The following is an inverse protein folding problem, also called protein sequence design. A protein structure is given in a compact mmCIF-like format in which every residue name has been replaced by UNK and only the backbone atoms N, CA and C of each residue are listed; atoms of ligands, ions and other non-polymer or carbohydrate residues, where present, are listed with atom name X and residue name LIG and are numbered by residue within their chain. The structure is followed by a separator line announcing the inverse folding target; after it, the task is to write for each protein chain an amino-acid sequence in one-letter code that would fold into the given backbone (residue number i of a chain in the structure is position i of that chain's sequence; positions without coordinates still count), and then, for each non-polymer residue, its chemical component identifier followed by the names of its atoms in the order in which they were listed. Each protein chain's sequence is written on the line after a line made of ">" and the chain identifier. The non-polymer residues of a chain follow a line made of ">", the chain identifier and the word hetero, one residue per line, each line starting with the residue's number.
data_IF_730564902697
#
_entry.id   IF_730564902697
#
_cell.length_a   1.000
_cell.length_b   1.000
_cell.length_c   1.000
_cell.angle_alpha   90.00
_cell.angle_beta   90.00
_cell.angle_gamma   90.00
#
_symmetry.space_group_name_H-M   'P 1'
#
loop_
_entity.id
_entity.type
_entity.pdbx_description
1 polymer ?
#
# COMPACT_ATOMS: atom_id res chain seq x y z
N UNK A 1 -39.29 -35.05 19.73
CA UNK A 1 -38.05 -34.19 20.72
C UNK A 1 -37.54 -33.49 19.82
N UNK A 2 -37.59 -31.95 19.55
CA UNK A 2 -37.64 -30.86 18.50
C UNK A 2 -36.27 -30.38 19.49
N UNK A 3 -34.55 -30.88 19.48
CA UNK A 3 -34.13 -29.80 19.49
C UNK A 3 -34.41 -28.08 19.15
N UNK A 4 -35.02 -27.22 20.08
CA UNK A 4 -34.31 -25.95 20.02
C UNK A 4 -33.19 -25.23 19.64
N UNK A 5 -33.08 -24.83 18.32
CA UNK A 5 -32.05 -24.04 17.64
C UNK A 5 -31.91 -23.15 18.52
N UNK A 6 -30.95 -23.21 19.18
CA UNK A 6 -30.26 -21.58 19.81
C UNK A 6 -30.29 -20.22 18.99
N UNK A 7 -31.49 -19.54 19.39
CA UNK A 7 -31.31 -18.05 18.71
C UNK A 7 -30.28 -17.63 19.08
N UNK A 8 -29.36 -17.46 18.34
CA UNK A 8 -28.32 -16.79 18.48
C UNK A 8 -28.54 -15.07 19.06
N UNK A 9 -28.01 -15.00 20.51
CA UNK A 9 -27.99 -13.93 21.06
C UNK A 9 -27.56 -12.70 19.80
N UNK A 10 -28.55 -11.31 19.51
CA UNK A 10 -28.19 -10.49 18.71
C UNK A 10 -26.57 -9.60 19.42
N UNK A 11 -25.67 -9.39 19.06
CA UNK A 11 -24.56 -9.18 19.28
C UNK A 11 -25.12 -7.59 19.74
N UNK A 12 -24.84 -6.90 21.02
CA UNK A 12 -25.03 -6.24 21.96
C UNK A 12 -24.28 -5.09 20.73
N UNK A 13 -24.66 -3.73 21.37
CA UNK A 13 -23.88 -2.56 20.24
C UNK A 13 -22.65 -2.60 19.96
N UNK A 14 -22.26 -3.05 21.06
CA UNK A 14 -20.28 -3.09 21.19
C UNK A 14 -19.98 -3.96 19.66
N UNK A 15 -20.46 -5.12 20.37
CA UNK A 15 -20.45 -6.44 19.45
C UNK A 15 -20.70 -5.86 17.47
N UNK A 16 -21.94 -5.38 17.28
CA UNK A 16 -22.15 -4.66 15.91
C UNK A 16 -21.04 -3.91 15.42
N UNK A 17 -20.54 -3.08 15.95
CA UNK A 17 -19.32 -2.09 15.74
C UNK A 17 -17.87 -3.01 15.50
N UNK A 18 -17.86 -3.61 16.82
CA UNK A 18 -16.57 -4.80 16.32
C UNK A 18 -16.70 -5.66 15.00
N UNK A 19 -17.92 -6.10 14.62
CA UNK A 19 -18.20 -7.34 13.46
C UNK A 19 -18.00 -6.36 12.13
N UNK A 20 -18.60 -5.27 11.72
CA UNK A 20 -18.28 -3.90 11.28
C UNK A 20 -16.76 -3.33 11.21
N UNK A 21 -16.17 -3.42 11.84
CA UNK A 21 -14.83 -2.93 11.75
C UNK A 21 -13.77 -4.06 11.14
N UNK A 22 -14.04 -6.06 11.40
CA UNK A 22 -13.42 -6.15 10.86
C UNK A 22 -14.06 -6.85 9.58
N UNK A 23 -15.17 -6.58 9.60
CA UNK A 23 -15.75 -7.01 8.49
C UNK A 23 -15.05 -6.15 6.90
N UNK A 24 -14.73 -4.51 7.27
CA UNK A 24 -14.56 -3.54 6.44
C UNK A 24 -12.90 -4.06 6.38
N UNK A 25 -12.31 -4.32 7.13
CA UNK A 25 -10.82 -5.03 7.08
C UNK A 25 -10.44 -5.90 6.58
N UNK A 26 -11.32 -7.16 6.64
CA UNK A 26 -11.19 -8.18 6.40
C UNK A 26 -11.54 -8.35 4.69
N UNK A 27 -12.82 -7.20 4.13
CA UNK A 27 -12.68 -6.94 2.56
C UNK A 27 -11.88 -6.49 1.97
N UNK A 28 -11.53 -5.52 2.62
CA UNK A 28 -10.29 -4.62 2.06
C UNK A 28 -8.61 -4.89 1.81
N UNK A 29 -8.70 -5.61 3.39
CA UNK A 29 -7.00 -6.66 3.17
C UNK A 29 -7.28 -7.87 1.87
N UNK A 30 -8.48 -8.36 2.16
CA UNK A 30 -8.51 -9.38 1.25
C UNK A 30 -8.47 -8.85 0.00
N UNK A 31 -8.83 -7.59 -0.39
CA UNK A 31 -8.51 -7.31 -1.91
C UNK A 31 -7.26 -6.77 -2.47
N UNK A 32 -6.64 -6.11 -1.15
CA UNK A 32 -5.24 -6.22 -1.31
C UNK A 32 -3.89 -7.46 -1.53
N UNK A 33 -4.66 -7.86 -0.46
CA UNK A 33 -3.62 -9.06 -0.65
C UNK A 33 -3.65 -10.28 -1.98
N UNK A 34 -4.81 -10.38 -2.48
CA UNK A 34 -4.92 -10.69 -3.59
C UNK A 34 -4.44 -10.16 -4.37
N UNK A 35 -4.35 -8.83 -4.63
CA UNK A 35 -4.11 -7.59 -6.25
C UNK A 35 -2.25 -7.61 -6.05
N UNK A 36 -2.18 -8.22 -4.45
CA UNK A 36 -0.38 -8.27 -4.28
C UNK A 36 0.05 -9.19 -4.96
N UNK A 37 -0.90 -10.25 -4.95
CA UNK A 37 -0.38 -11.85 -5.39
C UNK A 37 -0.55 -11.93 -7.11
N UNK A 38 -1.64 -11.39 -7.69
CA UNK A 38 -1.91 -11.49 -8.85
C UNK A 38 -1.13 -10.56 -9.59
N UNK A 39 -0.72 -9.64 -8.96
CA UNK A 39 -0.04 -8.65 -9.97
C UNK A 39 1.20 -8.01 -9.48
N UNK A 40 2.10 -8.87 -8.38
CA UNK A 40 3.15 -9.08 -7.84
C UNK A 40 3.68 -10.40 -8.77
N UNK A 41 2.76 -11.33 -9.24
CA UNK A 41 3.44 -12.15 -9.96
C UNK A 41 3.38 -11.75 -11.13
N UNK A 42 2.67 -10.83 -11.83
CA UNK A 42 2.70 -10.59 -13.20
C UNK A 42 3.51 -9.31 -13.35
N UNK A 43 3.86 -8.95 -12.48
CA UNK A 43 5.15 -7.70 -12.89
C UNK A 43 6.61 -8.41 -12.69
N UNK A 44 6.30 -9.52 -11.78
CA UNK A 44 8.15 -10.52 -11.40
C UNK A 44 8.01 -11.48 -13.04
N UNK A 45 7.01 -11.61 -13.39
CA UNK A 45 6.89 -12.06 -15.30
C UNK A 45 7.17 -11.15 -15.58
N UNK A 46 7.04 -9.96 -16.16
CA UNK A 46 7.10 -8.89 -17.06
C UNK A 46 9.11 -8.43 -16.78
N UNK A 47 9.56 -8.74 -15.55
CA UNK A 47 10.90 -7.77 -15.49
C UNK A 47 10.76 -6.81 -14.80
N UNK A 48 9.67 -6.34 -14.36
CA UNK A 48 10.17 -4.78 -14.27
C UNK A 48 10.85 -4.03 -13.45
N UNK A 49 11.41 -3.08 -13.50
CA UNK A 49 12.25 -2.71 -12.24
C UNK A 49 11.44 -2.16 -11.47
N UNK A 50 11.27 -1.58 -10.12
CA UNK A 50 10.95 -0.74 -9.19
C UNK A 50 9.03 -1.08 -9.11
N UNK A 51 8.87 -2.43 -9.30
CA UNK A 51 7.92 -3.13 -9.05
C UNK A 51 7.08 -3.05 -7.72
N UNK A 52 8.36 -2.71 -6.98
CA UNK A 52 7.69 -2.56 -5.16
C UNK A 52 6.93 -1.51 -5.21
N UNK A 53 7.28 0.15 -5.99
CA UNK A 53 6.87 1.09 -5.65
C UNK A 53 5.57 1.32 -6.35
N UNK A 54 5.35 0.65 -7.26
CA UNK A 54 4.14 0.46 -8.21
C UNK A 54 2.92 -0.25 -6.89
N UNK A 55 3.30 -1.62 -6.94
CA UNK A 55 2.68 -1.91 -5.71
C UNK A 55 2.12 -1.10 -4.36
N UNK A 56 3.16 -0.66 -4.14
CA UNK A 56 3.17 0.69 -2.94
C UNK A 56 2.08 1.64 -3.00
N UNK A 57 2.53 2.28 -4.36
CA UNK A 57 1.71 3.19 -4.87
C UNK A 57 0.06 3.06 -4.61
N UNK A 58 -0.60 1.53 -5.24
CA UNK A 58 -1.32 1.11 -5.56
C UNK A 58 -1.97 0.60 -4.22
N UNK A 59 -1.48 0.50 -3.25
CA UNK A 59 -1.77 -0.26 -1.54
C UNK A 59 -2.09 1.08 -1.09
N UNK A 60 -1.05 2.21 -1.04
CA UNK A 60 -1.64 3.77 -0.46
C UNK A 60 -2.60 4.07 -0.90
N UNK A 61 -3.18 4.60 -2.93
CA UNK A 61 -3.94 4.72 -2.82
C UNK A 61 -5.63 4.10 -2.45
N UNK A 62 -5.51 2.61 -2.10
CA UNK A 62 -6.48 1.71 -1.56
C UNK A 62 -6.58 1.97 0.09
N UNK A 63 -5.52 2.00 0.84
CA UNK A 63 -5.28 2.17 2.45
C UNK A 63 -6.23 3.70 2.64
N UNK A 64 -5.75 4.50 1.74
CA UNK A 64 -6.16 6.21 2.08
C UNK A 64 -7.86 5.67 1.00
N UNK A 65 -8.26 5.65 0.24
CA UNK A 65 -9.64 5.50 0.61
C UNK A 65 -10.24 4.88 1.35
N UNK A 66 -9.82 3.26 1.44
CA UNK A 66 -10.50 2.61 2.80
C UNK A 66 -10.41 3.83 3.75
N UNK A 67 -9.76 4.98 4.48
CA UNK A 67 -10.07 5.88 5.65
C UNK A 67 -10.58 6.93 5.33
N UNK A 68 -10.59 7.15 3.75
CA UNK A 68 -11.68 8.58 3.39
C UNK A 68 -13.28 7.92 4.05
N UNK A 69 -13.32 6.60 3.59
CA UNK A 69 -15.07 5.81 3.83
C UNK A 69 -14.55 5.41 5.18
N UNK A 70 -14.07 5.19 5.61
CA UNK A 70 -14.21 4.52 7.08
C UNK A 70 -13.54 5.14 8.08
N UNK A 71 -13.90 6.34 8.89
CA UNK A 71 -12.71 7.14 9.85
C UNK A 71 -12.55 6.69 11.02
N UNK A 72 -11.97 5.50 11.20
CA UNK A 72 -11.42 4.80 12.47
C UNK A 72 -10.30 4.11 12.30
N UNK A 73 -9.49 4.77 13.46
CA UNK A 73 -7.87 4.36 13.84
C UNK A 73 -7.89 2.65 13.83
N UNK A 74 -6.58 2.41 13.32
CA UNK A 74 -6.33 0.93 13.26
C UNK A 74 -6.61 0.54 11.84
N UNK A 75 -7.55 1.02 11.56
CA UNK A 75 -8.41 0.48 10.05
C UNK A 75 -7.65 -0.04 8.82
N UNK A 76 -6.51 0.56 9.00
CA UNK A 76 -5.27 0.60 8.26
C UNK A 76 -4.17 -1.04 8.36
N UNK A 77 -4.19 -0.74 9.80
CA UNK A 77 -3.24 -1.29 10.50
C UNK A 77 -4.16 -3.23 10.19
N UNK A 78 -5.21 -3.30 10.57
CA UNK A 78 -6.06 -4.73 10.48
C UNK A 78 -6.09 -4.72 9.14
N UNK A 79 -6.11 -3.99 7.88
CA UNK A 79 -6.15 -4.34 6.40
C UNK A 79 -4.60 -4.53 6.26
N UNK A 80 -4.03 -4.36 6.52
CA UNK A 80 -2.58 -4.76 6.17
C UNK A 80 -2.32 -6.01 6.84
N UNK A 81 -2.78 -6.21 8.12
CA UNK A 81 -2.58 -7.51 8.84
C UNK A 81 -3.41 -8.81 8.06
N UNK A 82 -4.51 -8.25 7.50
CA UNK A 82 -5.40 -9.16 6.84
C UNK A 82 -4.79 -9.71 5.09
N UNK A 83 -4.32 -8.51 4.53
CA UNK A 83 -3.84 -8.43 3.38
C UNK A 83 -2.09 -9.73 3.52
N UNK A 84 -1.39 -8.64 4.41
CA UNK A 84 -0.26 -9.95 5.06
C UNK A 84 -0.08 -11.44 4.89
N UNK A 85 -1.67 -12.12 5.27
CA UNK A 85 -2.12 -13.04 5.67
C UNK A 85 -2.46 -13.79 4.61
N UNK A 86 -3.38 -12.89 3.39
CA UNK A 86 -3.47 -13.22 2.37
C UNK A 86 -2.38 -13.73 1.33
N UNK A 87 -1.23 -12.54 1.64
CA UNK A 87 0.14 -13.05 0.89
C UNK A 87 0.72 -14.22 1.02
N UNK A 88 0.30 -14.71 2.15
CA UNK A 88 1.35 -16.25 2.50
C UNK A 88 0.73 -17.10 1.99
N UNK A 89 -0.87 -17.37 1.22
CA UNK A 89 -1.49 -18.39 0.76
C UNK A 89 -0.65 -18.16 -0.72
N UNK A 90 0.16 -17.36 -1.01
CA UNK A 90 0.98 -17.00 -2.37
C UNK A 90 1.98 -18.34 -3.04
N UNK A 91 1.86 -18.58 -4.18
CA UNK A 91 2.23 -19.85 -4.94
C UNK A 91 3.79 -20.09 -4.86
N UNK A 92 4.52 -18.80 -4.37
CA UNK A 92 5.71 -18.30 -4.24
C UNK A 92 6.40 -18.54 -2.84
N UNK A 93 5.86 -19.43 -1.57
CA UNK A 93 5.89 -19.17 -0.59
C UNK A 93 6.31 -18.43 0.47
N UNK A 94 6.29 -18.49 1.65
CA UNK A 94 6.22 -17.34 2.47
C UNK A 94 7.85 -16.41 2.76
N UNK A 95 7.88 -15.55 1.16
CA UNK A 95 9.03 -14.61 1.31
C UNK A 95 8.28 -13.68 2.71
N UNK A 96 9.43 -13.58 4.03
CA UNK A 96 9.14 -12.37 4.54
C UNK A 96 9.47 -11.13 4.56
N UNK A 97 10.20 -10.55 3.05
CA UNK A 97 10.15 -9.20 2.61
C UNK A 97 8.91 -8.54 2.49
N UNK A 98 8.42 -9.44 1.12
CA UNK A 98 6.86 -8.91 1.09
C UNK A 98 6.04 -8.68 2.46
N UNK A 99 5.73 -9.44 3.27
CA UNK A 99 4.81 -9.64 4.26
C UNK A 99 5.29 -8.02 4.70
N UNK A 100 6.72 -8.16 5.57
CA UNK A 100 7.02 -6.55 5.98
C UNK A 100 6.93 -5.58 5.44
N UNK A 101 7.22 -5.61 4.16
CA UNK A 101 6.54 -4.39 3.38
C UNK A 101 4.70 -3.95 3.56
N UNK A 102 4.08 -4.85 3.60
CA UNK A 102 2.70 -4.44 3.41
C UNK A 102 2.70 -4.25 5.07
N UNK A 103 3.22 -4.42 5.92
CA UNK A 103 2.61 -4.01 7.59
C UNK A 103 3.12 -2.98 7.41
N UNK A 104 4.25 -2.81 7.28
CA UNK A 104 5.09 -1.02 7.72
C UNK A 104 4.03 -0.26 6.51
N UNK A 105 4.17 -0.83 5.17
CA UNK A 105 2.89 0.46 4.21
C UNK A 105 1.68 0.94 5.20
N UNK A 106 0.92 -0.20 5.45
CA UNK A 106 -0.09 0.10 6.51
C UNK A 106 -0.05 0.57 8.01
N UNK A 107 1.32 0.66 8.57
CA UNK A 107 1.65 1.54 9.10
C UNK A 107 1.96 2.70 9.18
N UNK A 108 3.16 3.26 8.32
CA UNK A 108 3.14 4.52 8.17
C UNK A 108 1.59 5.04 7.32
N UNK A 109 0.84 4.41 6.96
CA UNK A 109 -0.74 4.86 6.04
C UNK A 109 -1.50 5.33 7.97
N UNK A 110 -1.22 4.38 8.68
CA UNK A 110 -1.71 4.81 10.03
C UNK A 110 -1.23 5.84 10.76
N UNK A 111 0.22 5.89 10.91
CA UNK A 111 0.80 7.01 11.43
C UNK A 111 0.16 8.39 11.00
N UNK A 112 0.30 8.03 9.94
CA UNK A 112 0.05 9.73 8.56
C UNK A 112 -1.42 10.03 8.87
N UNK A 113 -2.50 9.44 9.21
CA UNK A 113 -3.78 9.51 9.12
C UNK A 113 -4.19 9.19 10.61
N UNK A 114 -4.07 9.20 11.53
CA UNK A 114 -4.58 8.81 13.18
C UNK A 114 -5.86 10.06 13.24
N UNK A 115 -6.14 11.05 12.80
CA UNK A 115 -7.15 11.41 13.29
C UNK A 115 -8.25 11.88 12.30
N UNK A 116 -7.50 12.38 11.22
CA UNK A 116 -7.89 13.59 10.01
C UNK A 116 -7.91 13.07 9.01
N UNK A 117 -8.44 11.89 8.59
CA UNK A 117 -8.54 10.87 7.31
C UNK A 117 -8.67 11.89 6.02
N UNK A 118 -9.59 13.15 6.08
CA UNK A 118 -9.55 13.90 4.91
C UNK A 118 -8.48 14.99 5.17
N UNK A 119 -7.46 15.01 5.14
CA UNK A 119 -6.39 15.70 5.11
C UNK A 119 -5.34 15.18 3.75
N UNK A 120 -5.51 16.05 2.53
CA UNK A 120 -4.86 15.44 1.87
C UNK A 120 -3.26 15.88 2.02
N UNK A 121 -2.82 16.72 2.17
CA UNK A 121 -1.43 16.82 3.00
C UNK A 121 -1.02 15.48 3.45
N UNK A 122 -1.62 14.98 4.12
CA UNK A 122 -1.16 13.74 5.17
C UNK A 122 -1.61 12.64 4.28
N UNK A 123 -1.99 12.53 3.52
CA UNK A 123 -2.09 11.01 2.52
C UNK A 123 -1.09 11.29 1.91
N UNK A 124 -0.92 12.55 1.01
CA UNK A 124 0.56 12.81 0.22
C UNK A 124 1.88 12.53 0.87
N UNK A 125 1.90 12.93 2.13
CA UNK A 125 2.89 12.52 2.98
C UNK A 125 2.68 10.93 3.18
N UNK A 126 1.81 10.24 3.74
CA UNK A 126 1.91 8.92 3.72
C UNK A 126 2.31 8.18 2.49
N UNK A 127 1.78 8.59 1.25
CA UNK A 127 2.35 8.02 -0.07
C UNK A 127 3.70 8.12 -0.14
N UNK A 128 4.15 9.56 -0.15
CA UNK A 128 5.97 9.59 0.11
C UNK A 128 6.32 8.66 0.75
N UNK A 129 6.21 8.20 1.88
CA UNK A 129 6.93 7.88 2.77
C UNK A 129 6.97 6.49 2.83
N UNK A 130 5.38 5.76 2.23
CA UNK A 130 5.65 4.61 1.22
C UNK A 130 6.14 3.70 0.12
N UNK A 131 6.34 5.16 -0.61
CA UNK A 131 7.17 4.80 -1.76
C UNK A 131 8.53 4.55 -1.57
N UNK A 132 9.02 5.66 -0.45
CA UNK A 132 10.72 5.57 -0.31
C UNK A 132 11.04 4.59 0.66
N UNK A 133 10.34 4.45 1.53
CA UNK A 133 10.21 2.84 2.55
C UNK A 133 10.63 1.76 0.95
N UNK A 134 9.26 1.63 0.18
CA UNK A 134 9.16 0.23 -0.88
C UNK A 134 10.32 -0.41 -1.65
N UNK A 135 11.00 1.62 -2.01
CA UNK A 135 12.39 1.83 -2.62
C UNK A 135 13.31 1.05 -1.43
N UNK A 136 13.45 1.48 -0.46
CA UNK A 136 14.73 1.49 0.41
C UNK A 136 14.59 -0.36 0.59
N UNK A 137 13.34 -0.58 1.18
CA UNK A 137 13.18 -2.06 1.56
C UNK A 137 13.53 -2.79 -0.08
N UNK A 138 13.53 -2.62 -1.02
CA UNK A 138 14.13 -3.24 -2.62
C UNK A 138 15.70 -3.39 -2.25
N UNK A 139 15.99 -2.45 -2.21
CA UNK A 139 17.30 -2.45 -1.92
C UNK A 139 18.04 -2.82 -1.06
N UNK A 140 17.71 -2.66 0.16
CA UNK A 140 17.73 -3.81 1.36
C UNK A 140 17.76 -4.78 1.07
N UNK A 141 16.89 -5.84 0.83
CA UNK A 141 16.47 -6.96 0.39
C UNK A 141 17.40 -7.49 -0.73
N UNK A 142 17.91 -6.55 -1.42
CA UNK A 142 19.27 -6.91 -2.95
C UNK A 142 20.07 -6.61 -2.01
N UNK A 143 20.52 -6.05 -1.24
CA UNK A 143 21.56 -5.88 -0.69
C UNK A 143 22.07 -7.09 -0.02
N UNK A 144 21.06 -7.90 1.18
CA UNK A 144 21.29 -8.93 1.86
C UNK A 144 21.30 -10.47 1.14
N UNK A 145 20.91 -10.18 -0.03
CA UNK A 145 20.63 -11.85 -1.41
C UNK A 145 22.19 -11.45 -2.14
N UNK A 146 22.49 -10.16 -2.51
CA UNK A 146 23.37 -10.52 -3.53
C UNK A 146 24.67 -9.35 -3.16
N UNK A 147 24.81 -9.14 -1.93
CA UNK A 147 25.67 -8.53 -1.01
C UNK A 147 26.41 -6.97 -1.78
N UNK A 148 27.56 -6.54 -1.49
CA UNK A 148 28.13 -5.24 -2.06
C UNK A 148 28.33 -5.45 -3.36
N UNK A 149 28.36 -6.03 -4.67
CA UNK A 149 28.12 -6.50 -6.15
C UNK A 149 26.62 -5.44 -6.03
N UNK A 150 25.85 -5.73 -5.72
CA UNK A 150 24.67 -4.57 -5.89
C UNK A 150 24.61 -3.40 -5.95
N UNK A 151 25.23 -3.01 -4.92
CA UNK A 151 25.74 -1.61 -5.00
C UNK A 151 26.39 -1.39 -5.46
N UNK A 152 27.13 -2.02 -6.02
CA UNK A 152 28.72 -1.57 -7.39
C UNK A 152 27.86 -1.40 -8.31
N UNK A 153 26.99 -2.52 -8.82
CA UNK A 153 25.99 -1.95 -9.94
C UNK A 153 25.08 -1.01 -9.64
N UNK A 154 24.26 -0.66 -8.87
CA UNK A 154 23.50 0.89 -8.22
C UNK A 154 24.91 1.90 -8.80
N UNK A 155 25.88 2.44 -8.28
CA UNK A 155 26.81 2.88 -8.42
C UNK A 155 27.23 3.11 -10.06
N UNK A 156 27.68 1.75 -10.40
CA UNK A 156 27.46 2.04 -11.78
C UNK A 156 26.79 2.37 -13.22
N UNK A 157 25.36 1.82 -12.71
CA UNK A 157 24.27 2.71 -13.18
C UNK A 157 24.13 4.19 -12.83
N UNK A 158 24.42 4.35 -11.79
CA UNK A 158 24.15 5.91 -11.66
C UNK A 158 25.56 7.06 -12.30
N UNK A 159 26.33 6.22 -12.35
CA UNK A 159 27.91 6.73 -13.14
C UNK A 159 27.51 7.14 -14.51
N UNK A 160 26.89 6.17 -14.77
CA UNK A 160 26.30 5.88 -16.37
C UNK A 160 25.12 6.93 -17.07
N UNK A 161 24.41 7.33 -15.64
CA UNK A 161 22.94 8.04 -15.65
C UNK A 161 24.27 9.39 -15.83
N UNK A 162 24.68 9.60 -14.82
CA UNK A 162 24.97 11.36 -14.85
C UNK A 162 26.11 11.26 -16.19
N UNK A 163 26.70 10.33 -16.97
CA UNK A 163 27.38 10.67 -18.25
C UNK A 163 26.62 10.89 -19.52
N UNK A 164 25.27 10.28 -19.42
CA UNK A 164 23.99 10.86 -19.95
C UNK A 164 23.91 11.74 -19.95
N UNK A 165 23.44 12.73 -18.73
CA UNK A 165 22.95 13.83 -18.10
C UNK A 165 23.98 15.13 -18.20
N UNK A 166 25.44 14.50 -18.31
CA UNK A 166 26.66 15.24 -18.52
C UNK A 166 26.74 16.01 -17.50
N UNK A 167 26.51 15.78 -16.51
CA UNK A 167 26.98 16.62 -15.33
C UNK A 167 27.77 16.18 -14.65
N UNK A 168 28.72 16.68 -13.67
CA UNK A 168 30.33 16.92 -13.29
C UNK A 168 30.73 15.44 -12.63
N UNK A 169 31.88 15.43 -12.77
CA UNK A 169 31.94 14.36 -11.78
C UNK A 169 31.66 13.94 -10.37
N UNK A 170 31.33 15.02 -9.96
CA UNK A 170 30.68 14.99 -8.13
C UNK A 170 29.25 15.23 -8.16
N UNK A 171 28.56 14.74 -9.24
CA UNK A 171 27.18 15.02 -9.44
C UNK A 171 26.52 13.20 -9.01
N UNK A 172 26.63 12.92 -8.75
CA UNK A 172 25.82 11.53 -8.36
C UNK A 172 24.94 11.87 -7.34
N UNK A 173 24.98 12.90 -6.19
CA UNK A 173 24.14 13.45 -5.31
C UNK A 173 22.84 13.51 -5.83
N UNK A 174 23.40 14.34 -7.38
CA UNK A 174 21.67 15.26 -8.10
C UNK A 174 20.91 14.18 -8.54
N UNK A 175 21.54 13.01 -9.11
CA UNK A 175 20.57 11.37 -9.96
C UNK A 175 19.74 11.23 -8.76
N UNK A 176 21.04 10.75 -7.72
CA UNK A 176 19.99 10.54 -6.33
C UNK A 176 18.96 11.27 -6.17
N UNK A 177 19.23 12.49 -6.01
CA UNK A 177 18.05 13.56 -5.31
C UNK A 177 16.98 13.15 -6.57
N UNK A 178 17.44 13.52 -8.07
CA UNK A 178 15.98 13.07 -8.59
C UNK A 178 15.03 11.65 -8.80
N UNK A 179 16.08 11.11 -8.73
CA UNK A 179 15.36 9.29 -8.43
C UNK A 179 13.96 9.54 -6.81
N UNK A 180 15.13 10.30 -6.01
CA UNK A 180 14.45 10.38 -4.69
C UNK A 180 13.14 11.39 -4.81
N UNK A 181 13.50 12.38 -5.48
CA UNK A 181 12.12 13.42 -5.96
C UNK A 181 11.37 12.92 -6.94
N UNK A 182 11.65 11.66 -7.73
CA UNK A 182 10.74 10.94 -9.01
C UNK A 182 9.89 10.00 -7.77
N UNK A 183 10.36 9.22 -6.86
CA UNK A 183 9.64 8.37 -5.69
C UNK A 183 8.83 9.37 -4.58
N UNK A 184 9.08 10.46 -4.31
CA UNK A 184 8.17 11.09 -3.27
C UNK A 184 7.07 12.01 -4.71
N UNK A 185 7.19 12.05 -5.75
CA UNK A 185 6.49 12.69 -6.76
C UNK A 185 5.03 11.37 -7.20
N UNK A 186 5.75 10.03 -6.93
CA UNK A 186 4.67 9.03 -7.58
C UNK A 186 4.02 8.54 -5.74
N UNK A 187 4.84 8.98 -5.00
CA UNK A 187 4.16 9.08 -3.39
C UNK A 187 2.92 9.61 -3.40
N UNK A 188 3.34 11.14 -3.56
CA UNK A 188 2.24 12.24 -3.48
C UNK A 188 1.40 11.90 -4.32
N UNK A 189 1.23 11.57 -5.44
CA UNK A 189 0.26 11.43 -6.66
C UNK A 189 -0.26 10.58 -5.96
N UNK A 190 -0.19 9.30 -5.54
CA UNK A 190 -0.84 8.00 -5.20
C UNK A 190 -1.65 8.48 -4.08
N UNK A 191 -0.74 9.32 -2.93
CA UNK A 191 -1.65 9.56 -1.49
C UNK A 191 -2.95 10.58 -2.01
N UNK A 192 -2.58 11.32 -2.93
CA UNK A 192 -3.71 12.50 -3.24
C UNK A 192 -4.90 11.59 -4.29
N UNK A 193 -4.31 11.09 -5.15
CA UNK A 193 -5.53 9.95 -6.00
C UNK A 193 -6.46 9.21 -4.67
N UNK A 194 -5.69 8.55 -4.22
CA UNK A 194 -6.15 7.92 -2.86
C UNK A 194 -7.19 8.31 -2.25
N UNK A 195 -7.13 9.97 -1.78
CA UNK A 195 -8.00 10.71 -1.04
C UNK A 195 -8.98 11.09 -2.49
N UNK A 196 -9.25 11.50 -3.38
CA UNK A 196 -10.15 11.84 -4.36
C UNK A 196 -10.98 10.07 -4.78
N UNK A 197 -10.58 9.44 -5.02
CA UNK A 197 -11.37 8.11 -4.87
C UNK A 197 -12.02 7.59 -3.72
N UNK A 198 -11.38 7.95 -2.94
CA UNK A 198 -12.19 8.02 -1.47
C UNK A 198 -13.26 8.90 -1.04
N UNK A 199 -13.14 10.10 -1.41
CA UNK A 199 -14.35 10.87 -1.56
C UNK A 199 -15.46 11.08 -3.03
N UNK A 200 -14.80 10.62 -3.67
CA UNK A 200 -16.10 10.50 -4.88
C UNK A 200 -16.86 8.82 -4.59
N UNK A 201 -16.02 7.81 -4.21
CA UNK A 201 -16.69 6.23 -3.81
C UNK A 201 -17.74 6.57 -2.29
N UNK A 202 -17.20 7.83 -1.32
CA UNK A 202 -18.32 8.42 -0.59
C UNK A 202 -19.68 8.98 -1.26
N UNK A 203 -19.93 9.77 -1.94
CA UNK A 203 -20.71 10.19 -2.44
C UNK A 203 -21.64 9.66 -3.27
N UNK A 204 -21.11 8.60 -4.04
CA UNK A 204 -21.42 7.18 -4.97
C UNK A 204 -22.60 6.95 -3.61
N UNK A 205 -21.93 6.45 -2.01
CA UNK A 205 -22.74 5.24 -1.66
C UNK A 205 -23.88 6.14 -0.17
N UNK A 206 -24.04 7.93 -0.75
CA UNK A 206 -24.67 8.19 -0.28
C UNK A 206 -26.05 8.92 -0.98
N UNK A 207 -25.75 8.67 -2.09
CA UNK A 207 -26.71 8.48 -3.00
C UNK A 207 -27.06 7.26 -3.60
N UNK A 208 -27.97 6.13 -2.74
CA UNK A 208 -28.93 5.70 -3.30
C UNK A 208 -30.19 5.64 -4.33
N UNK A 209 -30.18 5.51 -5.68
CA UNK A 209 -31.18 5.88 -6.67
C UNK A 209 -30.84 6.13 -8.40
N UNK A 210 -29.65 6.84 -8.67
CA UNK A 210 -29.51 7.34 -9.91
C UNK A 210 -28.81 6.33 -11.01
N UNK A 211 -29.41 4.82 -11.07
CA UNK A 211 -28.45 4.09 -11.97
C UNK A 211 -29.26 2.50 -11.68
N UNK A 212 -30.69 2.26 -11.67
CA UNK A 212 -31.37 1.82 -11.79
C UNK A 212 -32.39 1.74 -12.91
N UNK A 213 -32.33 2.09 -14.20
CA UNK A 213 -33.22 1.99 -15.00
C UNK A 213 -32.38 1.44 -16.76
N UNK A 214 -32.78 0.07 -16.24
CA UNK A 214 -32.50 -0.71 -17.12
C UNK A 214 -33.53 -1.40 -17.73
#
# INVERSE_FOLDING_TARGET
>A
MEAGIPTLAEPSGSGRRLSAFWTRAACFGALWGVGEVTLGAFLHALRLPFAGVLMAALAVIMLVAQRQLYRRRGLSLATGLVAALVKTLSPGGVILGPMAAILVEATLVELCLPAWPGSVVAAMAAGSLCSLWSAFQQLFTQYLLYGRNIIELYLAMLRRASGWLNLPAGAGWWVLGGVIALLVVVGTTSGWLGVRLGVVSRQRLQTPGAGESW
#
